data_IF_217349891024
#
_entry.id   IF_217349891024
#
_cell.length_a   1.000
_cell.length_b   1.000
_cell.length_c   1.000
_cell.angle_alpha   90.00
_cell.angle_beta   90.00
_cell.angle_gamma   90.00
#
_symmetry.space_group_name_H-M   'P 1'
#
loop_
_entity.id
_entity.type
_entity.pdbx_description
1 polymer ?
#
# COMPACT_ATOMS: atom_id res chain seq x y z
N UNK A 1 21.15 8.30 -9.56
CA UNK A 1 21.25 7.85 -8.14
C UNK A 1 19.87 7.39 -7.99
N UNK A 2 18.86 7.10 -7.73
CA UNK A 2 17.06 7.65 -7.20
C UNK A 2 17.64 8.07 -6.07
N UNK A 3 17.13 9.21 -5.88
CA UNK A 3 17.11 9.89 -4.16
C UNK A 3 15.62 8.98 -3.62
N UNK A 4 16.46 9.06 -2.07
CA UNK A 4 15.61 8.53 -1.22
C UNK A 4 14.86 9.27 0.00
N UNK A 5 13.62 8.84 0.19
CA UNK A 5 13.22 9.93 1.26
C UNK A 5 12.07 8.80 2.21
N UNK A 6 12.74 9.41 3.51
CA UNK A 6 11.55 8.30 4.11
C UNK A 6 10.82 9.93 5.30
N UNK A 7 9.39 9.43 5.57
CA UNK A 7 8.76 9.89 6.50
C UNK A 7 8.21 9.28 7.09
N UNK A 8 8.41 9.46 8.77
CA UNK A 8 7.74 9.16 9.86
C UNK A 8 6.50 9.15 10.43
N UNK A 9 6.23 10.48 10.07
CA UNK A 9 4.71 10.98 10.65
C UNK A 9 5.30 12.03 11.58
N UNK A 10 6.48 12.64 11.92
CA UNK A 10 6.74 14.00 12.21
C UNK A 10 6.41 15.02 11.48
N UNK A 11 5.88 15.18 10.01
CA UNK A 11 5.14 16.20 9.53
C UNK A 11 4.10 15.56 8.90
N UNK A 12 2.81 16.38 9.33
CA UNK A 12 1.64 16.47 8.76
C UNK A 12 0.89 16.35 7.40
N UNK A 13 2.13 17.03 6.88
CA UNK A 13 2.59 17.09 5.13
C UNK A 13 3.57 17.21 4.89
N UNK A 14 3.74 16.55 3.56
CA UNK A 14 5.09 16.27 3.26
C UNK A 14 4.74 16.60 1.54
N UNK A 15 5.11 17.30 0.61
CA UNK A 15 5.13 17.89 -0.66
C UNK A 15 6.18 17.57 -1.48
N UNK A 16 6.58 17.14 -2.19
CA UNK A 16 7.01 16.69 -3.15
C UNK A 16 7.06 16.95 -4.92
N UNK A 17 7.82 17.82 -5.07
CA UNK A 17 8.10 17.80 -6.90
C UNK A 17 9.44 16.89 -7.46
N UNK A 18 8.63 15.30 -8.45
CA UNK A 18 9.73 15.00 -8.80
C UNK A 18 10.21 15.12 -10.39
N UNK A 19 11.30 16.10 -10.49
CA UNK A 19 11.54 16.79 -11.94
C UNK A 19 11.84 15.74 -13.21
N UNK A 20 11.42 16.07 -14.11
CA UNK A 20 11.66 15.24 -15.59
C UNK A 20 12.96 14.40 -15.47
N UNK A 21 12.46 12.83 -15.88
CA UNK A 21 13.11 11.99 -16.47
C UNK A 21 14.05 11.63 -14.89
N UNK A 22 13.45 11.56 -13.81
CA UNK A 22 14.12 11.45 -12.70
C UNK A 22 13.30 10.46 -11.56
N UNK A 23 13.97 9.86 -10.72
CA UNK A 23 13.49 8.84 -9.86
C UNK A 23 13.59 9.32 -7.99
N UNK A 24 12.48 8.98 -7.20
CA UNK A 24 12.56 8.79 -6.11
C UNK A 24 11.37 7.60 -5.62
N UNK A 25 12.64 7.33 -4.87
CA UNK A 25 11.93 6.61 -3.54
C UNK A 25 11.72 7.15 -2.81
N UNK A 26 10.25 6.63 -1.81
CA UNK A 26 9.62 8.05 -1.18
C UNK A 26 9.43 6.04 0.32
N UNK A 27 9.34 6.47 1.25
CA UNK A 27 9.51 5.28 2.73
C UNK A 27 7.88 6.07 3.25
N UNK A 28 7.25 5.71 3.76
CA UNK A 28 6.41 6.08 4.61
C UNK A 28 6.16 5.19 5.92
N UNK A 29 7.09 5.25 6.74
CA UNK A 29 6.68 4.36 7.71
C UNK A 29 6.24 4.96 8.95
N UNK A 30 4.87 4.20 9.28
CA UNK A 30 4.26 4.67 10.34
C UNK A 30 3.93 3.66 11.63
N UNK A 31 4.30 3.80 12.74
CA UNK A 31 4.72 3.16 14.15
C UNK A 31 3.92 3.05 15.10
N UNK A 32 2.81 4.30 15.00
CA UNK A 32 2.34 4.93 15.87
C UNK A 32 1.44 5.90 15.40
N UNK A 33 0.52 6.47 16.51
CA UNK A 33 -0.60 7.34 16.09
C UNK A 33 0.04 8.50 15.37
N UNK A 34 -0.53 8.67 14.16
CA UNK A 34 0.22 9.68 13.08
C UNK A 34 -1.19 10.11 12.37
N UNK A 35 -1.09 11.35 11.60
CA UNK A 35 -1.69 11.70 10.66
C UNK A 35 -1.32 12.51 9.69
N UNK A 36 -0.69 11.92 8.74
CA UNK A 36 -0.04 12.50 7.48
C UNK A 36 -0.81 12.30 6.11
N UNK A 37 -0.49 13.21 5.49
CA UNK A 37 -0.61 13.48 3.96
C UNK A 37 0.72 13.78 3.30
N UNK A 38 1.00 12.92 2.61
CA UNK A 38 2.13 12.97 1.86
C UNK A 38 1.61 13.17 -0.25
N UNK A 39 2.19 14.26 -0.67
CA UNK A 39 1.54 14.75 -1.96
C UNK A 39 2.77 14.35 -2.95
N UNK A 40 3.05 13.66 -3.92
CA UNK A 40 3.67 13.07 -5.29
C UNK A 40 3.25 14.26 -6.27
N UNK A 41 4.16 14.86 -6.92
CA UNK A 41 4.02 15.64 -8.47
C UNK A 41 5.14 15.51 -9.34
N UNK A 42 4.16 14.48 -10.17
CA UNK A 42 5.28 13.89 -11.36
C UNK A 42 5.23 14.88 -12.38
N UNK A 43 6.50 14.98 -13.00
CA UNK A 43 6.93 15.63 -14.16
C UNK A 43 7.11 14.50 -15.42
N UNK A 44 7.66 15.50 -16.55
CA UNK A 44 7.59 14.38 -17.71
C UNK A 44 8.72 13.33 -17.65
N UNK A 45 8.30 12.16 -17.93
CA UNK A 45 9.28 10.77 -18.09
C UNK A 45 9.54 10.77 -16.06
N UNK A 46 9.02 10.92 -14.87
CA UNK A 46 9.40 10.98 -13.93
C UNK A 46 8.79 9.45 -12.86
N UNK A 47 9.57 9.03 -12.36
CA UNK A 47 8.86 8.04 -11.03
C UNK A 47 9.29 7.97 -9.89
N UNK A 48 8.03 7.78 -9.33
CA UNK A 48 8.24 7.73 -7.54
C UNK A 48 7.80 6.46 -7.51
N UNK A 49 8.42 5.59 -6.26
CA UNK A 49 7.90 4.35 -5.80
C UNK A 49 8.12 5.03 -4.45
N UNK A 50 6.90 4.70 -4.02
CA UNK A 50 6.23 4.29 -2.41
C UNK A 50 6.67 2.87 -2.12
N UNK A 51 6.85 3.14 -0.75
CA UNK A 51 6.97 2.01 -0.05
C UNK A 51 6.30 2.51 1.56
N UNK A 52 5.02 1.96 2.10
CA UNK A 52 4.07 2.40 2.32
C UNK A 52 4.37 1.16 3.72
N UNK A 53 4.25 1.52 5.19
CA UNK A 53 4.72 0.21 6.16
C UNK A 53 3.60 1.43 7.35
N UNK A 54 2.29 0.60 7.84
CA UNK A 54 1.51 1.23 9.20
C UNK A 54 1.39 0.40 9.74
N UNK A 55 2.15 0.42 10.68
CA UNK A 55 2.80 -0.86 11.52
C UNK A 55 1.96 -1.23 13.52
N UNK A 56 1.06 0.05 13.58
CA UNK A 56 0.31 -0.05 14.72
C UNK A 56 -0.36 1.58 14.91
N UNK A 57 -0.79 1.83 16.27
CA UNK A 57 -1.67 3.04 16.76
C UNK A 57 -2.91 3.24 16.03
N UNK A 58 -2.95 4.49 16.10
CA UNK A 58 -4.35 5.14 15.14
C UNK A 58 -3.66 6.36 14.32
N UNK A 59 -3.94 5.77 13.02
CA UNK A 59 -2.99 6.18 11.56
C UNK A 59 -4.23 7.06 10.76
N UNK A 60 -4.19 7.93 10.59
CA UNK A 60 -4.83 8.39 9.35
C UNK A 60 -3.51 8.83 8.37
N UNK A 61 -3.68 8.06 7.21
CA UNK A 61 -2.64 8.72 6.23
C UNK A 61 -3.44 8.64 4.96
N UNK A 62 -3.36 10.12 4.22
CA UNK A 62 -2.93 9.83 2.55
C UNK A 62 -1.87 9.93 1.92
N UNK A 63 -2.24 9.66 0.56
CA UNK A 63 -1.05 9.21 -0.09
C UNK A 63 -1.31 9.77 -1.66
N UNK A 64 -1.03 10.84 -1.95
CA UNK A 64 -1.47 11.74 -4.00
C UNK A 64 -0.85 11.82 -4.46
N UNK A 65 -0.44 11.18 -5.81
CA UNK A 65 0.41 11.09 -6.61
C UNK A 65 -0.47 11.50 -7.85
N UNK A 66 0.06 12.96 -8.42
CA UNK A 66 -0.58 13.58 -9.13
C UNK A 66 0.83 13.14 -10.44
N UNK A 67 -0.20 12.81 -11.74
CA UNK A 67 0.83 12.46 -13.05
C UNK A 67 0.47 13.91 -13.81
N UNK A 68 1.11 14.52 -13.54
CA UNK A 68 1.29 15.61 -14.21
C UNK A 68 2.14 16.14 -15.69
N UNK A 69 3.17 15.12 -15.23
CA UNK A 69 4.19 15.11 -16.90
C UNK A 69 3.66 13.78 -17.43
N UNK A 70 3.75 13.65 -18.96
CA UNK A 70 3.40 13.16 -20.10
C UNK A 70 4.77 11.64 -19.36
N UNK A 71 4.00 10.13 -19.77
CA UNK A 71 4.85 9.39 -19.35
C UNK A 71 4.90 9.80 -18.28
N UNK A 72 4.89 9.87 -17.12
CA UNK A 72 5.32 9.96 -15.73
C UNK A 72 5.02 8.52 -15.12
N UNK A 73 5.50 7.78 -13.90
CA UNK A 73 5.18 6.63 -13.92
C UNK A 73 5.47 6.68 -11.94
N UNK A 74 4.46 6.01 -11.39
CA UNK A 74 4.15 5.65 -10.27
C UNK A 74 3.99 4.33 -9.75
N UNK A 75 4.74 3.48 -8.93
CA UNK A 75 4.79 2.34 -8.00
C UNK A 75 4.54 2.68 -6.54
N UNK A 76 3.37 1.60 -5.74
CA UNK A 76 3.45 2.19 -4.66
C UNK A 76 3.02 0.31 -4.22
N UNK A 77 4.18 0.32 -3.09
CA UNK A 77 3.95 -1.02 -2.36
C UNK A 77 3.54 -0.88 -0.78
N UNK A 78 2.79 -0.90 -0.29
CA UNK A 78 2.31 -0.84 0.93
C UNK A 78 1.87 -2.35 1.65
N UNK A 79 2.22 -1.87 3.05
CA UNK A 79 1.72 -2.93 4.20
C UNK A 79 0.82 -2.13 5.06
N UNK A 80 0.14 -2.94 5.77
CA UNK A 80 -0.32 -2.57 7.05
C UNK A 80 -0.36 -4.07 7.76
N UNK A 81 -0.34 -3.96 9.68
CA UNK A 81 0.03 -4.55 10.00
C UNK A 81 -0.55 -4.39 11.41
N UNK A 82 -2.02 -4.38 11.57
CA UNK A 82 -2.81 -4.36 12.91
C UNK A 82 -2.92 -5.04 13.68
N UNK A 83 -3.03 -4.87 15.29
CA UNK A 83 -3.15 -5.39 16.53
C UNK A 83 -4.26 -4.92 17.52
N UNK A 84 -4.43 -5.81 18.14
CA UNK A 84 -4.95 -4.94 19.29
C UNK A 84 -6.58 -4.60 19.08
N UNK A 85 -6.24 -3.02 19.20
CA UNK A 85 -7.26 -2.22 18.65
C UNK A 85 -6.92 -0.66 17.66
N UNK A 86 -5.60 -1.35 17.05
CA UNK A 86 -5.14 0.04 15.99
C UNK A 86 -6.09 -0.16 15.21
N UNK A 87 -6.48 1.39 14.68
CA UNK A 87 -6.89 1.59 13.66
C UNK A 87 -6.49 2.29 12.27
N UNK A 88 -6.67 1.89 11.09
CA UNK A 88 -5.71 2.71 9.64
C UNK A 88 -6.99 2.98 8.68
N UNK A 89 -7.29 4.07 8.45
CA UNK A 89 -7.65 5.01 7.52
C UNK A 89 -6.71 5.76 6.55
N UNK A 90 -7.08 5.00 5.28
CA UNK A 90 -5.86 5.36 4.45
C UNK A 90 -6.59 5.69 2.82
N UNK A 91 -6.21 6.73 3.03
CA UNK A 91 -6.60 7.55 1.54
C UNK A 91 -5.69 7.54 0.37
N UNK A 92 -5.88 6.83 -0.52
CA UNK A 92 -4.72 6.53 -2.45
C UNK A 92 -5.32 7.14 -2.89
N UNK A 93 -4.18 8.15 -3.61
CA UNK A 93 -4.92 8.58 -5.29
C UNK A 93 -3.59 8.47 -5.97
N UNK A 94 -4.39 8.22 -7.13
CA UNK A 94 -3.20 8.20 -8.12
C UNK A 94 -4.23 9.30 -9.32
N UNK A 95 -3.90 10.16 -9.42
CA UNK A 95 -4.11 11.34 -10.39
C UNK A 95 -3.78 11.30 -11.15
N UNK A 96 -4.08 11.22 -12.77
CA UNK A 96 -3.74 10.75 -13.87
C UNK A 96 -4.15 12.17 -14.70
N UNK A 97 -2.95 13.32 -14.85
CA UNK A 97 -3.27 14.39 -15.73
C UNK A 97 -2.98 14.30 -16.79
N UNK A 98 -1.87 14.09 -17.16
CA UNK A 98 -1.29 13.82 -18.89
C UNK A 98 -1.24 12.85 -18.97
N UNK A 99 -1.04 12.78 -20.61
CA UNK A 99 -1.05 11.25 -21.25
C UNK A 99 0.20 10.08 -21.12
N UNK A 100 -0.17 8.93 -21.70
CA UNK A 100 1.05 7.77 -21.52
C UNK A 100 1.68 7.62 -19.67
N UNK A 101 0.81 8.42 -18.74
CA UNK A 101 1.19 7.77 -17.56
C UNK A 101 0.49 6.42 -17.09
N UNK A 102 1.40 5.96 -15.81
CA UNK A 102 1.22 4.67 -15.58
C UNK A 102 1.39 4.76 -14.21
N UNK A 103 0.46 4.21 -13.35
CA UNK A 103 0.32 3.84 -12.00
C UNK A 103 -0.24 2.47 -11.16
N UNK A 104 0.64 1.98 -10.07
CA UNK A 104 0.25 0.40 -9.60
C UNK A 104 0.42 0.48 -8.34
N UNK A 105 -1.07 0.29 -8.01
CA UNK A 105 -0.99 0.39 -5.87
C UNK A 105 -1.04 -0.95 -5.85
N UNK A 106 -0.43 -1.72 -4.90
CA UNK A 106 -0.58 -2.64 -4.22
C UNK A 106 -0.27 -2.80 -2.95
N UNK A 107 -1.59 -3.33 -1.97
CA UNK A 107 -1.63 -2.79 -0.79
C UNK A 107 -1.94 -3.83 -0.29
N UNK A 108 -1.47 -4.46 0.79
CA UNK A 108 -1.54 -6.18 1.59
C UNK A 108 -1.64 -5.28 3.39
N UNK A 109 -2.55 -6.27 3.94
CA UNK A 109 -2.98 -5.45 4.87
C UNK A 109 -3.19 -7.22 5.87
N UNK A 110 -2.67 -6.90 7.10
CA UNK A 110 -2.60 -8.09 8.18
C UNK A 110 -3.26 -7.37 9.45
N UNK A 111 -4.36 -8.45 9.79
CA UNK A 111 -4.89 -7.91 11.12
C UNK A 111 -5.33 -8.80 12.00
N UNK A 112 -4.97 -8.68 13.29
CA UNK A 112 -5.21 -9.74 14.52
C UNK A 112 -6.21 -8.92 15.45
N UNK A 113 -6.80 -9.76 16.45
CA UNK A 113 -7.33 -9.07 17.66
C UNK A 113 -8.62 -8.27 16.90
N UNK A 114 -8.89 -7.38 17.59
CA UNK A 114 -9.75 -6.23 17.38
C UNK A 114 -9.72 -4.80 15.94
N UNK A 115 -8.14 -5.36 15.40
CA UNK A 115 -7.84 -4.02 14.40
C UNK A 115 -8.36 -3.92 12.88
N UNK A 116 -8.31 -2.86 12.86
CA UNK A 116 -9.32 -2.61 11.95
C UNK A 116 -8.75 -1.72 10.66
N UNK A 117 -9.42 -1.59 9.43
CA UNK A 117 -8.52 -1.35 8.43
C UNK A 117 -9.76 -0.38 7.52
N UNK A 118 -9.64 0.96 7.15
CA UNK A 118 -10.80 1.35 6.30
C UNK A 118 -9.46 2.22 5.05
N UNK A 119 -9.26 1.35 3.90
CA UNK A 119 -9.05 1.81 3.13
C UNK A 119 -9.64 2.37 1.76
N UNK A 120 -9.58 3.72 1.20
CA UNK A 120 -9.77 4.51 0.25
C UNK A 120 -8.88 4.22 -1.07
N UNK A 121 -8.83 4.20 -2.25
CA UNK A 121 -8.51 3.78 -3.31
C UNK A 121 -9.15 4.40 -4.38
N UNK A 122 -7.87 5.51 -4.99
CA UNK A 122 -8.82 6.54 -6.09
C UNK A 122 -7.91 5.98 -6.94
N UNK A 123 -8.10 5.96 -8.53
CA UNK A 123 -7.69 6.07 -9.84
C UNK A 123 -8.54 7.17 -10.51
N UNK A 124 -7.53 8.33 -11.03
CA UNK A 124 -8.43 9.52 -11.32
C UNK A 124 -8.10 9.49 -13.01
N UNK A 125 -8.68 9.33 -13.87
CA UNK A 125 -7.84 9.48 -15.44
C UNK A 125 -8.72 10.91 -15.89
N UNK A 126 -8.05 11.57 -16.22
CA UNK A 126 -8.30 12.79 -16.60
C UNK A 126 -8.75 12.79 -18.42
N UNK A 127 -9.72 13.60 -18.80
CA UNK A 127 -10.25 14.06 -19.56
C UNK A 127 -8.48 14.00 -21.20
N UNK A 128 -7.75 14.52 -20.60
CA UNK A 128 -6.17 14.65 -21.11
C UNK A 128 -5.04 13.26 -21.63
N UNK A 129 -5.38 12.35 -19.93
CA UNK A 129 -4.82 11.21 -19.85
C UNK A 129 -5.13 9.99 -20.81
N UNK A 130 -4.92 10.39 -22.16
CA UNK A 130 -5.10 9.20 -22.88
C UNK A 130 -3.75 8.20 -22.61
N UNK A 131 -4.36 7.22 -23.36
CA UNK A 131 -2.92 5.90 -23.16
C UNK A 131 -2.84 5.95 -21.93
N UNK A 132 -3.37 5.77 -20.64
CA UNK A 132 -3.54 5.56 -19.46
C UNK A 132 -3.04 4.17 -19.10
N UNK A 133 -2.13 3.55 -18.61
CA UNK A 133 -2.25 2.33 -17.55
C UNK A 133 -2.14 2.22 -15.75
N UNK A 134 -3.66 1.77 -15.39
CA UNK A 134 -3.48 2.25 -14.00
C UNK A 134 -4.02 0.97 -13.31
N UNK A 135 -3.56 0.69 -12.45
CA UNK A 135 -4.01 -0.88 -11.68
C UNK A 135 -3.95 -0.12 -10.08
N UNK A 136 -5.04 -1.17 -9.21
CA UNK A 136 -5.32 -0.91 -7.73
C UNK A 136 -5.58 -2.22 -7.12
N UNK A 137 -4.76 -2.97 -6.53
CA UNK A 137 -4.88 -4.02 -5.78
C UNK A 137 -4.84 -3.69 -4.25
N UNK A 138 -5.73 -4.31 -3.43
CA UNK A 138 -5.39 -4.29 -2.10
C UNK A 138 -6.16 -5.51 -1.83
N UNK A 139 -5.30 -6.72 -0.53
CA UNK A 139 -5.92 -7.40 -0.02
C UNK A 139 -5.75 -7.77 1.80
N UNK A 140 -6.86 -7.63 2.14
CA UNK A 140 -6.88 -8.07 3.43
C UNK A 140 -6.81 -9.49 3.99
N UNK A 141 -5.84 -10.04 4.87
CA UNK A 141 -5.46 -11.20 5.43
C UNK A 141 -5.95 -10.96 6.45
N UNK A 142 -7.61 -11.62 7.29
CA UNK A 142 -7.75 -11.09 8.78
C UNK A 142 -7.41 -12.54 9.49
N UNK A 143 -7.13 -11.89 10.55
CA UNK A 143 -6.25 -13.61 11.45
C UNK A 143 -6.91 -13.65 12.84
N UNK A 144 -8.35 -12.97 12.68
CA UNK A 144 -9.21 -12.87 14.00
C UNK A 144 -10.57 -12.77 13.71
N UNK A 145 -11.80 -12.85 14.66
CA UNK A 145 -12.79 -12.81 14.36
C UNK A 145 -13.40 -11.58 14.55
N UNK A 146 -12.89 -10.74 15.41
CA UNK A 146 -12.83 -9.46 15.75
C UNK A 146 -12.28 -8.38 14.61
N UNK A 147 -11.13 -8.72 14.12
CA UNK A 147 -10.62 -7.91 13.12
C UNK A 147 -11.13 -7.51 12.01
N UNK A 148 -11.47 -6.65 11.22
CA UNK A 148 -12.36 -5.85 10.02
C UNK A 148 -11.64 -5.22 9.41
N UNK A 149 -11.72 -4.99 8.13
CA UNK A 149 -11.42 -4.07 7.09
C UNK A 149 -12.28 -3.77 6.04
N UNK A 150 -12.55 -2.57 5.63
CA UNK A 150 -13.46 -2.21 5.08
C UNK A 150 -12.64 -1.32 3.81
N UNK A 151 -13.32 -1.85 2.53
CA UNK A 151 -12.71 -1.26 1.25
C UNK A 151 -13.20 -0.24 0.48
N UNK A 152 -12.94 0.43 -0.02
CA UNK A 152 -13.70 1.14 -1.44
C UNK A 152 -12.95 1.60 -2.25
N UNK A 153 -12.36 0.90 -3.44
CA UNK A 153 -11.92 1.21 -4.86
C UNK A 153 -12.52 1.83 -5.37
N UNK A 154 -12.05 3.10 -6.01
CA UNK A 154 -12.85 3.94 -7.16
C UNK A 154 -12.38 4.60 -8.36
N UNK A 155 -12.94 4.00 -9.34
CA UNK A 155 -12.35 4.68 -10.57
C UNK A 155 -12.88 5.93 -11.03
N UNK A 156 -12.23 7.06 -11.45
CA UNK A 156 -13.25 7.73 -12.27
C UNK A 156 -12.47 8.21 -13.68
N UNK A 157 -12.86 7.46 -14.86
CA UNK A 157 -12.57 7.62 -16.03
C UNK A 157 -13.16 8.24 -16.93
N UNK A 158 -12.51 9.53 -17.53
CA UNK A 158 -12.87 10.49 -18.56
C UNK A 158 -12.59 10.17 -19.98
N UNK A 159 -11.98 9.71 -20.64
CA UNK A 159 -11.02 9.24 -21.65
C UNK A 159 -11.41 7.62 -22.20
N UNK A 160 -11.19 7.63 -23.36
CA UNK A 160 -11.60 6.20 -23.93
C UNK A 160 -10.51 5.77 -23.70
N UNK A 161 -9.61 5.90 -24.02
CA UNK A 161 -8.09 5.32 -24.48
C UNK A 161 -7.12 4.95 -23.38
N UNK A 162 -7.56 3.79 -22.07
CA UNK A 162 -6.90 3.69 -21.16
C UNK A 162 -7.19 2.20 -20.94
N UNK A 163 -6.37 1.43 -19.67
CA UNK A 163 -5.99 0.14 -19.40
C UNK A 163 -6.22 0.74 -17.55
N UNK A 164 -7.19 0.23 -16.72
CA UNK A 164 -7.42 0.61 -15.90
C UNK A 164 -8.28 -0.58 -15.18
N UNK A 165 -7.63 -1.24 -14.19
CA UNK A 165 -8.28 -2.10 -13.33
C UNK A 165 -8.35 -2.10 -11.67
N UNK A 166 -9.14 -2.31 -11.26
CA UNK A 166 -9.00 -2.32 -9.49
C UNK A 166 -9.60 -3.64 -8.90
N UNK A 167 -9.27 -4.18 -8.09
CA UNK A 167 -9.01 -5.27 -7.03
C UNK A 167 -9.24 -4.91 -5.88
N UNK A 168 -10.29 -5.59 -5.04
CA UNK A 168 -9.85 -5.74 -3.47
C UNK A 168 -10.43 -6.43 -2.69
N UNK A 169 -10.27 -7.51 -2.05
CA UNK A 169 -10.63 -8.81 -1.24
C UNK A 169 -9.81 -8.85 0.22
N UNK A 170 -10.73 -9.76 0.66
CA UNK A 170 -10.45 -10.21 1.67
C UNK A 170 -10.15 -11.54 2.25
N UNK A 171 -9.70 -12.32 2.45
CA UNK A 171 -9.84 -13.77 3.29
C UNK A 171 -9.00 -14.13 4.80
N UNK A 172 -9.14 -15.20 4.92
CA UNK A 172 -8.47 -15.59 6.48
C UNK A 172 -7.49 -16.82 5.78
N UNK A 173 -6.80 -17.11 7.24
CA UNK A 173 -5.70 -18.22 6.27
C UNK A 173 -6.87 -19.47 6.17
N UNK A 174 -6.17 -20.20 5.58
CA UNK A 174 -6.98 -21.13 5.31
C UNK A 174 -6.58 -22.66 5.65
N UNK A 175 -7.30 -22.99 6.33
CA UNK A 175 -7.24 -24.02 7.58
C UNK A 175 -6.89 -25.52 6.66
N UNK A 176 -6.75 -25.67 5.14
CA UNK A 176 -5.76 -26.49 4.72
C UNK A 176 -4.29 -26.16 4.65
N UNK A 177 -4.20 -24.89 4.53
CA UNK A 177 -2.74 -24.65 4.74
C UNK A 177 -2.21 -24.93 6.14
N UNK A 178 -2.92 -24.72 7.46
CA UNK A 178 -2.44 -24.83 8.53
C UNK A 178 -2.41 -26.74 9.04
N UNK A 179 -3.45 -27.29 8.38
CA UNK A 179 -3.26 -28.57 8.62
C UNK A 179 -2.50 -29.28 7.77
N UNK A 180 -1.62 -29.06 6.53
CA UNK A 180 -0.59 -29.08 5.94
C UNK A 180 0.75 -28.58 5.99
N UNK A 181 1.15 -27.49 7.21
CA UNK A 181 1.97 -27.63 8.12
C UNK A 181 1.86 -28.10 8.99
N UNK A 182 0.97 -28.43 9.89
CA UNK A 182 0.89 -29.60 10.86
C UNK A 182 1.34 -31.02 10.55
N UNK A 183 1.18 -31.34 9.69
CA UNK A 183 1.32 -32.67 9.00
C UNK A 183 2.85 -32.63 8.80
N UNK A 184 3.46 -31.60 8.54
CA UNK A 184 5.02 -31.71 8.74
C UNK A 184 5.52 -31.58 10.26
N UNK A 185 4.83 -31.41 11.40
CA UNK A 185 5.17 -31.14 12.56
C UNK A 185 5.39 -29.75 12.78
N UNK A 186 4.84 -29.13 11.77
CA UNK A 186 5.42 -27.46 12.24
C UNK A 186 4.02 -26.59 13.07
N UNK A 187 4.59 -26.70 14.29
CA UNK A 187 3.68 -25.47 15.02
C UNK A 187 2.35 -24.63 14.61
N UNK A 188 1.31 -24.59 14.73
CA UNK A 188 0.02 -23.75 14.65
C UNK A 188 0.62 -22.34 14.44
N UNK A 189 1.19 -21.55 15.85
CA UNK A 189 1.88 -20.35 15.32
C UNK A 189 2.72 -20.47 14.42
N UNK A 190 3.89 -21.38 14.36
CA UNK A 190 5.08 -20.74 13.30
C UNK A 190 4.27 -20.72 11.89
N UNK A 191 3.11 -21.47 11.77
CA UNK A 191 2.43 -21.66 10.64
C UNK A 191 1.80 -20.80 10.50
N UNK A 192 1.45 -19.81 10.57
CA UNK A 192 0.62 -18.51 11.04
C UNK A 192 1.60 -17.17 10.34
N UNK A 193 2.92 -17.56 11.36
CA UNK A 193 4.03 -16.38 10.78
C UNK A 193 4.64 -16.76 9.34
N UNK A 194 4.50 -18.42 9.36
CA UNK A 194 5.25 -18.10 8.06
C UNK A 194 4.00 -17.75 6.30
N UNK A 195 3.14 -18.32 6.84
CA UNK A 195 2.04 -17.68 5.51
C UNK A 195 1.85 -16.04 5.61
N UNK A 196 1.75 -15.00 7.00
CA UNK A 196 1.72 -14.08 6.79
C UNK A 196 3.18 -13.35 6.19
N UNK A 197 4.09 -14.27 6.27
CA UNK A 197 5.47 -13.53 5.76
C UNK A 197 5.56 -13.54 4.26
N UNK A 198 4.64 -14.69 3.92
CA UNK A 198 4.22 -15.39 2.36
C UNK A 198 3.28 -14.37 2.06
N UNK A 199 2.34 -13.92 2.36
CA UNK A 199 1.29 -12.95 1.98
C UNK A 199 2.18 -11.67 1.72
N UNK A 200 3.11 -10.83 3.15
CA UNK A 200 2.92 -9.64 3.00
C UNK A 200 4.28 -9.65 1.58
N UNK A 201 4.95 -10.51 1.75
CA UNK A 201 6.74 -10.50 0.65
C UNK A 201 5.83 -9.95 -0.73
N UNK A 202 5.07 -10.29 -0.79
CA UNK A 202 4.83 -9.72 -2.55
C UNK A 202 5.00 -7.71 -2.34
N UNK A 203 4.68 -7.59 -1.28
CA UNK A 203 4.25 -5.73 -1.04
C UNK A 203 5.61 -5.52 -1.16
N UNK A 204 6.28 -6.21 -0.23
CA UNK A 204 7.34 -5.39 0.38
C UNK A 204 9.05 -5.30 -0.23
N UNK A 205 9.42 -4.23 -0.71
CA UNK A 205 10.27 -4.06 -1.64
C UNK A 205 11.27 -3.19 -1.23
N UNK A 206 10.99 -2.79 -0.16
CA UNK A 206 12.42 -2.10 0.82
C UNK A 206 12.67 -2.93 1.63
N UNK A 207 14.04 -3.11 2.41
CA UNK A 207 14.50 -3.92 3.34
C UNK A 207 14.66 -3.28 4.83
N UNK A 208 14.63 -2.05 5.06
CA UNK A 208 14.20 -1.08 6.40
C UNK A 208 12.71 -2.04 6.55
N UNK A 209 11.49 -2.04 5.60
CA UNK A 209 10.41 -2.63 5.87
C UNK A 209 10.33 -4.24 6.13
N UNK A 210 10.93 -4.76 5.42
CA UNK A 210 11.49 -6.08 5.27
C UNK A 210 11.46 -6.49 6.68
N UNK A 211 12.81 -5.94 7.56
CA UNK A 211 13.37 -6.15 8.73
C UNK A 211 12.53 -5.77 10.10
N UNK A 212 11.70 -4.96 9.72
CA UNK A 212 10.92 -4.61 10.99
C UNK A 212 9.46 -5.54 10.84
N UNK A 213 8.77 -5.45 9.45
CA UNK A 213 7.88 -6.95 9.58
C UNK A 213 8.34 -8.27 10.15
N UNK A 214 9.46 -8.89 9.76
CA UNK A 214 9.90 -10.34 10.32
C UNK A 214 9.85 -9.75 11.93
N UNK A 215 10.36 -8.89 12.29
CA UNK A 215 10.51 -8.45 13.69
C UNK A 215 9.16 -8.53 14.55
N UNK A 216 8.12 -7.63 13.83
CA UNK A 216 6.96 -7.63 14.38
C UNK A 216 6.04 -8.59 14.25
N UNK A 217 6.36 -9.51 13.27
CA UNK A 217 5.21 -11.08 13.00
C UNK A 217 6.02 -11.82 13.78
N UNK A 218 7.20 -12.23 14.39
CA UNK A 218 7.50 -13.17 15.17
C UNK A 218 7.50 -12.80 16.55
N UNK A 219 7.13 -11.50 16.85
CA UNK A 219 6.38 -11.22 17.99
C UNK A 219 4.78 -11.29 18.11
N UNK A 220 4.14 -11.80 17.12
CA UNK A 220 2.60 -11.78 17.21
C UNK A 220 2.56 -13.37 17.49
#
# INVERSE_FOLDING_TARGET
MAKRLVIDGSQPLVELTVPPNSELDVVVLLQQDATVKCVATLQEHSTVRWHSAMLGGQIHCEIVTLHQGQGSHSQHRGIVLGRNHDKFMLNYWSDHQAAHTTGDITVHAVLYDAAYTDFRGNIKIQPTAKNTVAALNEHTLLLSDRARSDSVPQLDIQTNAVQAAHSSGMSRIDPEQLFYCASRGIPQPQAEQMIVEGFLAECITDQAIAQLCSKLISQS
#
